data_IF_507746718170
#
_entry.id   IF_507746718170
#
_cell.length_a   1.000
_cell.length_b   1.000
_cell.length_c   1.000
_cell.angle_alpha   90.00
_cell.angle_beta   90.00
_cell.angle_gamma   90.00
#
_symmetry.space_group_name_H-M   'P 1'
#
loop_
_entity.id
_entity.type
_entity.pdbx_description
1 polymer ?
#
# COMPACT_ATOMS: atom_id res chain seq x y z
N UNK A 1 19.83 -68.08 29.08
CA UNK A 1 20.45 -67.36 27.88
C UNK A 1 19.13 -66.58 27.80
N UNK A 2 19.02 -65.25 28.26
CA UNK A 2 18.36 -64.04 28.06
C UNK A 2 18.48 -63.01 26.67
N UNK A 3 17.62 -63.31 25.64
CA UNK A 3 18.33 -62.37 24.24
C UNK A 3 17.28 -60.94 24.31
N UNK A 4 18.01 -59.73 24.86
CA UNK A 4 17.19 -58.55 25.18
C UNK A 4 17.30 -57.81 23.50
N UNK A 5 16.32 -57.82 22.81
CA UNK A 5 15.84 -56.99 21.80
C UNK A 5 15.30 -55.73 22.14
N UNK A 6 16.47 -54.75 21.63
CA UNK A 6 16.47 -53.52 21.59
C UNK A 6 15.76 -53.33 20.35
N UNK A 7 14.75 -52.48 20.77
CA UNK A 7 13.83 -51.96 19.49
C UNK A 7 14.19 -50.47 19.35
N UNK A 8 14.61 -50.11 18.16
CA UNK A 8 15.14 -48.52 17.67
C UNK A 8 13.65 -47.93 17.24
N UNK A 9 13.22 -46.63 17.98
CA UNK A 9 12.02 -46.16 18.11
C UNK A 9 13.06 -45.22 16.79
N UNK A 10 12.62 -45.16 15.80
CA UNK A 10 12.30 -43.95 14.53
C UNK A 10 12.06 -42.80 14.84
N UNK A 11 11.87 -41.81 15.00
CA UNK A 11 10.94 -40.34 15.45
C UNK A 11 11.52 -40.26 14.21
N UNK A 12 9.89 -40.33 13.57
CA UNK A 12 9.69 -39.35 12.55
C UNK A 12 9.69 -37.19 12.86
N UNK A 13 11.12 -36.90 12.07
CA UNK A 13 11.43 -35.72 12.50
C UNK A 13 9.75 -35.19 11.08
N UNK A 14 8.48 -34.57 11.76
CA UNK A 14 7.57 -33.82 10.94
C UNK A 14 8.37 -32.51 10.50
N UNK A 15 8.27 -32.80 9.25
CA UNK A 15 8.52 -31.23 8.52
C UNK A 15 7.35 -30.39 8.46
N UNK A 16 7.27 -29.80 9.03
CA UNK A 16 6.27 -28.26 9.10
C UNK A 16 6.67 -27.81 7.61
N UNK A 17 5.92 -28.23 7.29
CA UNK A 17 5.77 -27.67 5.66
C UNK A 17 5.30 -25.97 6.30
N UNK A 18 5.59 -24.94 5.60
CA UNK A 18 5.39 -23.81 5.91
C UNK A 18 4.39 -23.36 4.68
N UNK A 19 3.14 -23.81 4.37
CA UNK A 19 2.53 -23.50 3.30
C UNK A 19 2.15 -22.44 3.23
N UNK A 20 3.08 -21.67 2.74
CA UNK A 20 2.56 -20.09 1.78
C UNK A 20 0.93 -19.91 1.48
N UNK A 21 0.74 -18.81 2.15
CA UNK A 21 -0.99 -18.85 1.54
C UNK A 21 -0.75 -18.37 0.25
N UNK A 22 -1.91 -18.67 -0.57
CA UNK A 22 -1.80 -18.40 -2.21
C UNK A 22 -1.49 -16.86 -2.00
N UNK A 23 -0.97 -15.95 -2.63
CA UNK A 23 -0.57 -14.54 -3.12
C UNK A 23 -2.33 -14.07 -3.91
N UNK A 24 -3.23 -13.28 -3.52
CA UNK A 24 -3.64 -12.47 -5.19
C UNK A 24 -2.90 -11.89 -6.38
N UNK A 25 -3.60 -12.32 -7.61
CA UNK A 25 -2.70 -11.36 -7.97
C UNK A 25 -3.99 -10.08 -8.55
N UNK A 26 -3.26 -9.05 -8.88
CA UNK A 26 -3.81 -7.99 -9.32
C UNK A 26 -3.27 -7.10 -10.21
N UNK A 27 -4.00 -6.77 -11.32
CA UNK A 27 -3.80 -6.59 -12.86
C UNK A 27 -4.15 -4.93 -13.04
N UNK A 28 -3.43 -4.23 -12.91
CA UNK A 28 -4.11 -2.66 -13.41
C UNK A 28 -2.96 -2.28 -14.52
N UNK A 29 -4.02 -1.32 -15.38
CA UNK A 29 -2.93 -0.54 -16.74
C UNK A 29 -2.83 -1.58 -17.33
N UNK A 30 -3.37 -2.65 -17.78
CA UNK A 30 -2.64 -3.60 -19.24
C UNK A 30 -2.22 -3.37 -19.98
N UNK A 31 -2.94 -1.88 -20.50
CA UNK A 31 -2.99 -1.30 -21.88
C UNK A 31 -1.98 -0.36 -21.90
N UNK A 32 -0.80 0.32 -20.92
CA UNK A 32 0.03 0.58 -20.79
C UNK A 32 0.92 0.53 -21.60
N UNK A 33 2.09 1.64 -22.47
CA UNK A 33 2.86 1.27 -22.99
C UNK A 33 4.27 1.29 -22.85
N UNK A 34 4.46 1.74 -21.01
CA UNK A 34 5.91 1.52 -20.51
C UNK A 34 6.33 0.40 -19.74
N UNK A 35 6.93 0.16 -19.37
CA UNK A 35 7.71 -0.76 -18.40
C UNK A 35 6.55 -1.16 -17.63
N UNK A 36 6.42 -2.55 -17.71
CA UNK A 36 5.81 -3.39 -16.39
C UNK A 36 6.32 -3.45 -15.26
N UNK A 37 5.78 -3.03 -14.51
CA UNK A 37 5.72 -2.97 -13.17
C UNK A 37 5.25 -3.83 -12.40
N UNK A 38 6.43 -5.04 -11.25
CA UNK A 38 5.51 -5.82 -10.64
C UNK A 38 5.43 -5.77 -8.94
N UNK A 39 4.71 -5.70 -8.18
CA UNK A 39 4.92 -5.71 -6.94
C UNK A 39 4.61 -6.58 -5.70
N UNK A 40 5.24 -7.04 -5.03
CA UNK A 40 5.06 -8.51 -4.21
C UNK A 40 5.14 -7.77 -3.34
N UNK A 41 3.55 -7.66 -2.23
CA UNK A 41 3.81 -7.50 -0.70
C UNK A 41 3.56 -8.62 -0.18
N UNK A 42 4.33 -9.07 1.08
CA UNK A 42 3.77 -9.61 1.77
C UNK A 42 3.63 -9.38 3.24
N UNK A 43 1.77 -9.93 3.15
CA UNK A 43 1.12 -9.59 4.86
C UNK A 43 2.09 -9.24 6.16
N UNK A 44 2.08 -8.63 6.78
CA UNK A 44 2.84 -8.45 8.06
C UNK A 44 1.75 -9.11 8.91
N UNK A 45 2.64 -9.14 10.39
CA UNK A 45 1.48 -9.28 11.22
C UNK A 45 0.54 -8.84 11.96
N UNK A 46 0.77 -7.42 11.20
CA UNK A 46 -0.23 -6.23 12.34
C UNK A 46 -1.18 -6.02 11.33
N UNK A 47 -1.49 -6.72 10.02
CA UNK A 47 -2.12 -6.70 9.12
C UNK A 47 -3.68 -6.40 9.08
N UNK A 48 -4.77 -5.92 9.09
CA UNK A 48 -5.96 -5.52 9.65
C UNK A 48 -6.54 -4.75 7.93
N UNK A 49 -7.13 -5.36 7.39
CA UNK A 49 -7.52 -4.82 5.69
C UNK A 49 -7.27 -3.38 5.89
N UNK A 50 -5.87 -3.28 5.39
CA UNK A 50 -5.52 -1.98 5.07
C UNK A 50 -5.65 -1.30 3.13
N UNK A 51 -5.82 -0.31 3.56
CA UNK A 51 -5.93 0.47 2.19
C UNK A 51 -4.46 1.35 1.99
N UNK A 52 -4.42 1.39 0.89
CA UNK A 52 -2.77 1.39 0.11
C UNK A 52 -3.03 2.39 -1.12
N UNK A 53 -1.88 2.94 -1.86
CA UNK A 53 -1.74 3.44 -2.82
C UNK A 53 0.08 3.11 -3.28
N UNK A 54 -0.71 2.74 -4.75
CA UNK A 54 1.08 2.76 -6.07
C UNK A 54 1.43 3.30 -6.72
N UNK A 55 2.52 4.67 -6.56
CA UNK A 55 2.26 5.23 -7.36
C UNK A 55 3.90 5.35 -8.38
N UNK A 56 3.87 5.96 -9.36
CA UNK A 56 5.62 6.65 -9.56
C UNK A 56 6.02 7.83 -9.35
N UNK A 57 7.09 8.36 -9.37
CA UNK A 57 7.30 9.67 -9.03
C UNK A 57 8.88 9.91 -9.89
N UNK A 58 9.03 11.03 -10.64
CA UNK A 58 10.49 11.80 -11.42
C UNK A 58 11.45 11.34 -10.17
N UNK A 59 13.09 10.96 -10.40
CA UNK A 59 13.95 11.38 -9.55
C UNK A 59 14.03 12.61 -8.57
N UNK A 60 13.07 13.76 -8.77
CA UNK A 60 12.96 14.73 -7.86
C UNK A 60 11.78 14.84 -7.19
N UNK A 61 11.17 14.07 -7.33
CA UNK A 61 10.15 13.46 -6.36
C UNK A 61 8.90 14.09 -6.59
N UNK A 62 8.61 14.56 -7.91
CA UNK A 62 7.19 14.89 -8.90
C UNK A 62 6.24 14.10 -9.06
N UNK A 63 5.37 13.64 -9.11
CA UNK A 63 4.39 12.35 -9.37
C UNK A 63 4.20 12.58 -11.00
N UNK A 64 4.56 11.11 -11.60
CA UNK A 64 3.90 10.73 -12.58
C UNK A 64 2.34 10.00 -12.77
N UNK A 65 2.10 8.94 -12.56
CA UNK A 65 0.92 8.28 -12.36
C UNK A 65 0.74 7.83 -11.34
N UNK A 66 -0.57 7.24 -10.92
CA UNK A 66 -0.72 5.78 -9.93
C UNK A 66 -0.97 4.95 -10.63
N UNK A 67 -0.19 3.46 -10.05
CA UNK A 67 -0.28 2.27 -10.56
C UNK A 67 -1.64 1.41 -9.95
N UNK A 68 -1.97 1.40 -8.84
CA UNK A 68 -3.42 1.09 -8.07
C UNK A 68 -3.65 2.04 -6.91
N UNK A 69 -4.62 1.79 -6.76
CA UNK A 69 -5.19 2.65 -5.50
C UNK A 69 -6.90 1.80 -5.05
N UNK A 70 -7.09 1.08 -3.99
CA UNK A 70 -8.25 0.37 -4.04
C UNK A 70 -9.76 1.28 -4.44
N UNK A 71 -10.63 0.68 -5.02
CA UNK A 71 -11.47 1.20 -5.38
C UNK A 71 -12.43 2.33 -4.48
N UNK A 72 -12.67 2.15 -3.25
CA UNK A 72 -13.24 2.94 -2.31
C UNK A 72 -12.48 4.06 -1.90
N UNK A 73 -11.02 3.91 -1.94
CA UNK A 73 -10.45 5.20 -2.53
C UNK A 73 -10.42 5.62 -3.84
N UNK A 74 -10.58 5.35 -4.58
CA UNK A 74 -10.18 6.02 -6.27
C UNK A 74 -11.63 6.49 -6.01
N UNK A 75 -12.91 6.68 -5.83
CA UNK A 75 -13.86 7.08 -6.04
C UNK A 75 -14.65 7.77 -4.28
N UNK A 76 -14.17 7.37 -3.42
CA UNK A 76 -14.33 7.94 -2.24
C UNK A 76 -15.84 7.57 -1.92
N UNK A 77 -16.47 6.06 -2.17
CA UNK A 77 -17.27 5.17 -1.63
C UNK A 77 -17.03 4.31 -1.30
N UNK A 78 -17.24 3.99 0.05
CA UNK A 78 -16.93 3.14 1.34
C UNK A 78 -17.69 2.06 1.65
N UNK A 79 -18.20 0.97 2.31
CA UNK A 79 -18.74 -0.16 2.09
C UNK A 79 -19.66 0.16 3.32
N UNK A 80 -18.90 1.13 3.96
CA UNK A 80 -19.23 1.59 5.38
C UNK A 80 -19.45 3.08 5.59
N UNK A 81 -19.82 3.90 4.42
CA UNK A 81 -19.38 5.07 3.99
C UNK A 81 -21.01 6.17 4.51
N UNK A 82 -22.24 5.45 4.86
CA UNK A 82 -22.81 6.38 5.06
C UNK A 82 -23.89 5.37 6.15
N UNK A 83 -24.34 6.31 7.22
CA UNK A 83 -25.54 5.62 7.97
C UNK A 83 -26.97 5.97 7.56
N UNK A 84 -28.02 5.37 7.42
CA UNK A 84 -29.45 5.18 6.76
C UNK A 84 -30.07 4.06 8.04
N UNK A 85 -31.40 4.77 8.82
CA UNK A 85 -32.24 3.80 9.65
C UNK A 85 -31.33 3.18 10.84
N UNK A 86 -30.89 3.29 11.15
CA UNK A 86 -29.05 2.93 12.26
C UNK A 86 -27.94 1.21 11.81
N UNK A 87 -28.40 1.60 10.07
CA UNK A 87 -27.49 0.47 9.15
C UNK A 87 -26.58 1.13 8.57
N UNK A 88 -25.35 0.40 8.35
CA UNK A 88 -23.75 0.85 7.67
C UNK A 88 -24.28 0.76 6.55
N UNK A 89 -24.41 1.72 5.20
CA UNK A 89 -24.71 1.12 4.31
C UNK A 89 -24.02 1.59 2.93
N UNK A 90 -23.36 1.51 1.58
CA UNK A 90 -21.88 2.12 1.25
C UNK A 90 -22.85 3.59 1.05
N UNK A 91 -21.29 4.49 0.64
CA UNK A 91 -21.57 5.81 0.29
C UNK A 91 -20.25 6.35 0.47
N UNK A 92 -20.29 7.91 -0.05
CA UNK A 92 -19.42 8.74 0.08
C UNK A 92 -18.68 9.06 1.62
N UNK A 93 -17.70 8.93 1.86
CA UNK A 93 -16.95 9.46 3.23
C UNK A 93 -15.76 10.02 2.57
N UNK A 94 -15.85 11.03 3.44
CA UNK A 94 -14.28 11.53 3.60
C UNK A 94 -13.61 11.56 4.43
N UNK A 95 -12.19 11.32 3.83
CA UNK A 95 -11.13 10.41 4.78
C UNK A 95 -9.42 10.95 4.35
N UNK A 96 -9.33 12.14 4.77
CA UNK A 96 -8.26 12.69 4.35
C UNK A 96 -7.27 11.85 4.72
N UNK A 97 -6.79 11.82 5.89
CA UNK A 97 -5.99 10.95 6.71
C UNK A 97 -5.77 8.99 6.12
N UNK A 98 -6.31 8.49 5.61
CA UNK A 98 -6.57 7.60 4.75
C UNK A 98 -4.83 7.35 3.90
N UNK A 99 -4.39 8.41 3.12
CA UNK A 99 -3.37 7.97 1.92
C UNK A 99 -3.27 9.90 1.93
N UNK A 100 -2.49 10.26 3.12
CA UNK A 100 -2.32 11.42 2.43
C UNK A 100 -1.29 12.31 1.68
N UNK A 101 -0.36 11.15 1.59
CA UNK A 101 1.06 11.93 1.34
C UNK A 101 0.75 11.44 -0.65
N UNK A 102 -0.11 10.36 -0.80
CA UNK A 102 -0.14 10.11 -2.51
C UNK A 102 -1.46 10.95 -2.58
N UNK A 103 -2.25 11.19 -2.12
CA UNK A 103 -3.30 12.20 -2.62
C UNK A 103 -3.20 13.67 -3.09
N UNK A 104 -2.26 13.92 -1.94
CA UNK A 104 -1.84 15.56 -2.29
C UNK A 104 -0.28 15.43 -3.48
N UNK A 105 0.07 14.14 -3.72
CA UNK A 105 1.11 14.68 -4.66
C UNK A 105 0.27 14.18 -6.04
N UNK A 106 -0.64 13.49 -6.29
CA UNK A 106 -2.13 13.45 -7.16
C UNK A 106 -2.21 15.12 -7.45
N UNK A 107 -2.01 16.13 -6.61
CA UNK A 107 -1.97 17.72 -6.89
C UNK A 107 -3.94 17.60 -7.21
N UNK A 108 -4.80 16.36 -7.06
CA UNK A 108 -6.06 17.04 -7.67
C UNK A 108 -6.97 17.34 -6.61
N UNK A 109 -7.73 18.44 -6.44
CA UNK A 109 -7.93 19.23 -5.64
C UNK A 109 -9.89 18.52 -5.64
N UNK A 110 -10.41 18.21 -4.49
CA UNK A 110 -11.98 17.94 -4.91
C UNK A 110 -12.91 19.41 -4.65
N UNK A 111 -14.15 19.16 -4.75
CA UNK A 111 -14.69 20.09 -4.91
C UNK A 111 -15.10 20.89 -3.25
N UNK A 112 -14.62 20.05 -2.09
CA UNK A 112 -14.78 20.19 -0.93
C UNK A 112 -13.31 20.82 -0.06
N UNK A 113 -12.04 21.01 -1.52
CA UNK A 113 -10.89 21.46 -1.24
C UNK A 113 -9.72 20.52 -0.72
N UNK A 114 -10.31 19.36 -0.55
CA UNK A 114 -9.74 17.87 -0.24
C UNK A 114 -8.75 17.61 -1.19
N UNK A 115 -7.33 16.82 -1.19
CA UNK A 115 -6.77 16.45 -1.99
C UNK A 115 -7.18 14.72 -2.49
N UNK A 116 -7.93 14.26 -1.90
CA UNK A 116 -8.33 13.44 -1.61
C UNK A 116 -9.48 12.84 -2.66
N UNK A 117 -9.50 11.48 -3.67
CA UNK A 117 -10.41 11.32 -4.41
C UNK A 117 -12.11 11.15 -3.82
N UNK A 118 -12.90 12.18 -4.85
CA UNK A 118 -14.77 12.03 -4.91
C UNK A 118 -15.64 11.07 -5.97
N UNK A 119 -16.69 11.17 -5.74
CA UNK A 119 -17.53 10.31 -6.65
C UNK A 119 -17.15 11.14 -8.23
N UNK A 120 -17.26 12.97 -7.67
CA UNK A 120 -17.44 13.77 -8.85
C UNK A 120 -16.16 13.65 -9.80
N UNK A 121 -15.01 13.02 -8.78
CA UNK A 121 -13.53 13.13 -9.24
C UNK A 121 -12.69 11.91 -8.95
N UNK A 122 -13.18 11.11 -9.32
CA UNK A 122 -12.60 9.50 -9.38
C UNK A 122 -11.03 9.09 -10.00
N UNK A 123 -10.24 8.44 -9.40
CA UNK A 123 -9.26 7.83 -10.04
C UNK A 123 -9.59 6.89 -11.19
N UNK A 124 -8.78 7.53 -12.42
CA UNK A 124 -9.57 6.67 -13.32
C UNK A 124 -9.18 4.50 -13.13
N UNK A 125 -10.46 4.10 -14.09
CA UNK A 125 -10.75 2.58 -12.97
C UNK A 125 -9.79 1.90 -13.53
N UNK A 126 -8.61 2.10 -14.83
CA UNK A 126 -7.41 1.47 -14.67
C UNK A 126 -6.93 1.37 -13.74
N UNK A 127 -6.25 2.37 -12.95
CA UNK A 127 -6.10 2.59 -11.65
C UNK A 127 -6.07 1.77 -10.30
N UNK A 128 -7.82 1.29 -10.42
CA UNK A 128 -8.70 1.28 -9.13
C UNK A 128 -8.53 -0.75 -9.33
N UNK A 129 -9.27 -1.27 -8.05
CA UNK A 129 -9.56 -2.67 -7.62
C UNK A 129 -9.86 -3.04 -6.15
N UNK A 130 -9.99 -4.45 -6.56
CA UNK A 130 -10.59 -4.63 -5.01
C UNK A 130 -9.72 -4.13 -4.29
N UNK A 131 -10.00 -4.13 -2.59
CA UNK A 131 -8.94 -4.14 -1.64
C UNK A 131 -8.48 -5.42 -1.24
N UNK A 132 -7.05 -5.73 -1.04
CA UNK A 132 -6.26 -6.84 -1.02
C UNK A 132 -6.39 -7.01 0.51
N UNK A 133 -6.74 -7.99 1.00
CA UNK A 133 -6.77 -8.72 2.56
C UNK A 133 -6.16 -9.39 2.69
N UNK A 134 -4.87 -10.04 1.89
CA UNK A 134 -3.67 -10.48 2.42
C UNK A 134 -3.04 -10.61 1.29
N UNK A 135 -1.82 -11.10 1.51
CA UNK A 135 -0.81 -11.10 0.08
C UNK A 135 -0.57 -11.16 -0.63
N UNK A 136 -0.51 -10.15 -1.81
CA UNK A 136 -0.43 -10.01 -3.15
C UNK A 136 0.69 -9.74 -3.82
N UNK A 137 0.18 -9.59 -5.16
CA UNK A 137 1.35 -9.51 -6.56
C UNK A 137 0.26 -8.42 -7.07
N UNK A 138 0.87 -7.21 -7.14
CA UNK A 138 0.38 -6.14 -7.72
C UNK A 138 1.34 -6.11 -9.48
N UNK A 139 0.41 -6.60 -10.93
CA UNK A 139 1.27 -6.19 -11.80
C UNK A 139 0.72 -4.71 -12.53
N UNK A 140 1.60 -4.19 -13.12
CA UNK A 140 0.72 -2.58 -13.51
C UNK A 140 1.81 -2.42 -14.83
N UNK A 141 1.68 -1.41 -15.41
CA UNK A 141 2.15 -1.01 -16.83
C UNK A 141 2.20 0.77 -16.74
N UNK A 142 3.22 1.57 -16.86
CA UNK A 142 3.36 2.86 -16.91
C UNK A 142 2.64 3.07 -18.69
N UNK A 143 1.97 4.53 -18.46
CA UNK A 143 1.25 5.02 -19.47
C UNK A 143 2.54 5.20 -20.36
N UNK A 144 3.46 5.63 -20.14
CA UNK A 144 4.08 5.91 -21.04
C UNK A 144 5.65 5.73 -20.27
N UNK A 145 6.81 6.22 -21.92
CA UNK A 145 8.21 5.52 -21.32
C UNK A 145 8.38 7.00 -19.94
N UNK A 146 8.94 5.93 -19.20
CA UNK A 146 9.22 6.75 -18.17
C UNK A 146 11.07 7.10 -17.75
N UNK A 147 11.46 8.12 -17.36
CA UNK A 147 13.01 8.24 -17.09
C UNK A 147 13.88 7.35 -16.44
N UNK A 148 15.18 7.47 -17.06
CA UNK A 148 16.13 6.24 -16.44
C UNK A 148 15.98 6.15 -14.95
N UNK A 149 15.59 6.92 -14.33
CA UNK A 149 15.81 6.73 -12.86
C UNK A 149 14.38 7.08 -12.15
N UNK A 150 13.89 6.51 -11.80
CA UNK A 150 12.26 6.88 -11.13
C UNK A 150 12.64 6.25 -9.75
N UNK A 151 11.23 6.24 -9.00
CA UNK A 151 10.78 5.76 -8.02
C UNK A 151 9.58 5.34 -7.89
N UNK A 152 9.25 3.73 -7.43
CA UNK A 152 7.94 3.38 -7.11
C UNK A 152 8.00 4.03 -5.35
N UNK A 153 6.48 3.93 -5.39
CA UNK A 153 6.22 4.64 -3.88
C UNK A 153 5.11 3.74 -3.57
N UNK A 154 4.88 3.56 -2.10
CA UNK A 154 3.76 2.72 -1.71
C UNK A 154 3.20 3.76 -0.52
N UNK A 155 2.12 3.94 -0.08
CA UNK A 155 1.13 4.70 1.22
C UNK A 155 0.36 3.17 1.13
N UNK A 156 0.94 3.29 2.81
CA UNK A 156 0.02 2.20 3.40
C UNK A 156 -0.71 2.27 4.82
N UNK A 157 -2.04 2.26 5.10
CA UNK A 157 -2.70 2.68 6.17
C UNK A 157 -3.85 1.42 6.40
N UNK A 158 -3.73 1.56 8.16
CA UNK A 158 -5.09 0.70 8.26
C UNK A 158 -5.79 1.65 9.48
N UNK A 159 -6.95 1.71 9.26
CA UNK A 159 -7.98 2.41 10.49
C UNK A 159 -7.80 1.87 12.00
N UNK A 160 -7.71 2.30 12.82
CA UNK A 160 -7.98 2.29 14.37
C UNK A 160 -6.52 1.45 15.12
N UNK A 161 -5.58 1.67 14.34
CA UNK A 161 -4.12 1.10 14.75
C UNK A 161 -3.52 2.49 15.74
N UNK A 162 -3.63 2.34 17.03
CA UNK A 162 -3.48 2.88 18.02
C UNK A 162 -2.36 2.13 18.51
N UNK A 163 -1.26 2.92 19.37
CA UNK A 163 0.10 2.47 20.27
C UNK A 163 -0.25 3.60 21.46
N UNK A 164 1.04 3.42 22.25
CA UNK A 164 1.36 4.24 23.73
C UNK A 164 1.72 5.88 22.92
N UNK A 165 2.18 5.95 21.99
CA UNK A 165 2.32 7.78 21.45
C UNK A 165 1.30 8.00 20.83
N UNK A 166 0.39 6.97 19.42
CA UNK A 166 -0.59 7.59 19.48
C UNK A 166 -1.50 6.68 19.80
N UNK A 167 -2.02 7.47 20.71
CA UNK A 167 -2.94 7.08 21.77
C UNK A 167 -4.73 7.87 20.77
N UNK A 168 -5.82 6.95 21.10
CA UNK A 168 -6.67 6.91 20.00
C UNK A 168 -7.40 8.63 20.94
N UNK A 169 -7.37 9.16 21.70
CA UNK A 169 -7.16 10.21 22.39
C UNK A 169 -6.43 11.49 22.58
N UNK A 170 -5.09 11.40 22.00
CA UNK A 170 -4.22 12.30 21.31
C UNK A 170 -4.38 13.44 21.13
N UNK A 171 -5.48 13.51 20.29
CA UNK A 171 -6.27 14.86 19.14
C UNK A 171 -7.77 14.22 19.20
N UNK A 172 -8.28 14.60 20.74
CA UNK A 172 -9.51 14.82 20.61
C UNK A 172 -10.65 15.20 20.38
N UNK A 173 -10.28 16.54 19.35
CA UNK A 173 -11.19 17.66 18.55
C UNK A 173 -10.83 16.70 16.89
N UNK A 174 -9.86 16.04 16.85
CA UNK A 174 -9.67 15.19 15.25
C UNK A 174 -10.67 14.28 14.83
N UNK A 175 -11.66 14.17 14.14
CA UNK A 175 -12.16 13.15 13.99
C UNK A 175 -11.65 12.55 12.71
N UNK A 176 -10.74 12.63 11.85
CA UNK A 176 -9.59 12.11 10.75
C UNK A 176 -8.82 11.61 11.76
N UNK A 177 -7.94 11.71 12.59
CA UNK A 177 -7.31 11.13 13.78
C UNK A 177 -7.41 9.84 14.03
N UNK A 178 -8.81 9.98 14.83
CA UNK A 178 -9.38 9.07 15.68
C UNK A 178 -9.67 7.82 14.72
N UNK A 179 -9.49 8.07 13.41
CA UNK A 179 -10.39 6.97 12.51
C UNK A 179 -8.68 6.09 11.98
N UNK A 180 -7.68 6.92 12.06
CA UNK A 180 -6.51 6.30 11.57
C UNK A 180 -5.30 5.97 12.99
N UNK A 181 -5.54 6.91 13.72
CA UNK A 181 -4.11 6.97 14.91
C UNK A 181 -3.05 6.99 14.12
N UNK A 182 -2.04 5.84 14.42
CA UNK A 182 -1.13 5.98 13.30
C UNK A 182 -1.15 6.01 12.02
N UNK A 183 -0.24 7.16 11.79
CA UNK A 183 -0.71 7.71 10.27
C UNK A 183 0.18 6.87 9.15
N UNK A 184 -0.17 6.91 7.79
CA UNK A 184 0.15 6.14 6.97
C UNK A 184 1.56 6.06 7.13
N UNK A 185 1.67 4.67 6.38
CA UNK A 185 3.57 4.67 6.27
C UNK A 185 3.71 4.74 4.80
N UNK A 186 5.18 5.13 4.45
CA UNK A 186 5.51 5.45 2.70
C UNK A 186 6.55 5.01 2.40
N UNK A 187 6.42 4.22 1.71
CA UNK A 187 7.65 3.44 1.76
C UNK A 187 7.96 3.93 -0.11
N UNK A 188 9.57 3.49 -0.50
CA UNK A 188 10.11 3.73 -1.95
C UNK A 188 11.27 2.77 -2.03
N UNK A 189 11.06 2.46 -3.77
CA UNK A 189 12.35 1.65 -4.04
C UNK A 189 12.44 2.71 -5.01
N UNK A 190 13.93 2.84 -5.11
CA UNK A 190 14.71 3.80 -6.69
C UNK A 190 15.13 3.26 -7.58
N UNK A 191 14.46 2.82 -8.91
CA UNK A 191 15.06 2.24 -9.92
C UNK A 191 15.81 2.77 -10.88
N UNK A 192 16.74 2.26 -10.91
CA UNK A 192 17.81 2.90 -12.37
C UNK A 192 18.05 1.76 -13.75
N UNK A 193 17.28 2.11 -14.34
CA UNK A 193 17.11 1.20 -15.90
C UNK A 193 18.27 0.91 -16.63
N UNK A 194 19.45 2.06 -16.02
CA UNK A 194 20.17 2.15 -17.03
C UNK A 194 21.18 0.73 -16.47
N UNK A 195 21.27 0.49 -15.39
CA UNK A 195 21.59 -0.59 -14.45
C UNK A 195 20.77 -1.21 -13.69
N UNK A 196 19.33 -2.25 -14.12
CA UNK A 196 18.76 -2.83 -13.57
C UNK A 196 19.09 -3.98 -12.63
N UNK A 197 18.16 -3.66 -11.16
CA UNK A 197 18.35 -4.91 -10.16
C UNK A 197 17.55 -5.98 -10.91
N UNK A 198 17.80 -7.27 -10.04
CA UNK A 198 16.41 -8.33 -10.57
C UNK A 198 15.09 -7.65 -9.85
N UNK A 199 15.69 -7.21 -8.37
CA UNK A 199 14.69 -7.19 -7.63
C UNK A 199 14.92 -5.66 -6.58
N UNK A 200 13.93 -4.81 -6.12
CA UNK A 200 14.09 -3.75 -5.09
C UNK A 200 13.54 -4.01 -4.43
N UNK A 201 13.70 -4.04 -2.73
CA UNK A 201 12.94 -4.19 -1.85
C UNK A 201 12.80 -2.29 -1.38
N UNK A 202 11.54 -2.49 -1.07
CA UNK A 202 11.08 -1.37 -0.58
C UNK A 202 11.27 -0.83 0.90
N UNK A 203 11.83 0.13 0.71
CA UNK A 203 12.37 0.80 2.66
C UNK A 203 11.19 1.90 2.80
N UNK A 204 10.74 1.72 4.04
CA UNK A 204 10.04 2.79 4.28
C UNK A 204 11.31 4.31 4.59
N UNK A 205 10.24 5.28 4.37
CA UNK A 205 11.10 6.71 4.25
C UNK A 205 10.57 7.72 4.94
N UNK A 206 9.42 7.44 5.44
CA UNK A 206 8.60 8.36 6.67
C UNK A 206 7.23 7.96 6.80
N UNK A 207 6.32 8.91 7.33
CA UNK A 207 4.95 8.94 7.60
C UNK A 207 4.13 10.01 6.69
N UNK A 208 3.11 10.33 6.39
CA UNK A 208 1.87 11.17 6.10
C UNK A 208 1.73 12.14 7.53
N UNK A 209 1.18 12.94 7.29
CA UNK A 209 0.14 13.91 8.30
C UNK A 209 -0.53 13.15 9.08
N UNK A 210 -1.05 12.81 10.49
CA UNK A 210 -2.10 11.77 11.21
C UNK A 210 -2.81 12.46 10.80
N UNK A 211 -3.92 13.57 10.29
CA UNK A 211 -5.06 13.52 9.72
C UNK A 211 -5.28 13.95 8.24
N UNK A 212 -4.56 14.14 7.20
CA UNK A 212 -4.46 13.99 6.03
C UNK A 212 -4.34 15.44 5.97
N UNK A 213 -4.04 16.96 6.66
CA UNK A 213 -4.21 17.99 6.83
C UNK A 213 -3.38 18.84 5.28
N UNK A 214 -2.03 18.06 5.98
CA UNK A 214 -0.80 18.26 4.72
C UNK A 214 -0.30 17.05 3.89
N UNK A 215 0.41 17.79 2.76
CA UNK A 215 1.06 16.36 1.94
C UNK A 215 2.62 16.22 2.57
N UNK A 216 2.91 16.37 3.47
CA UNK A 216 4.07 16.61 3.83
C UNK A 216 4.63 15.09 4.61
N UNK A 217 6.06 14.65 4.26
CA UNK A 217 6.40 13.59 4.41
C UNK A 217 7.42 13.76 5.71
N UNK A 218 6.56 13.15 6.82
CA UNK A 218 7.35 13.08 7.99
C UNK A 218 8.61 11.73 8.13
N UNK A 219 10.20 12.28 8.21
CA UNK A 219 10.62 11.20 8.25
C UNK A 219 11.57 10.27 9.72
N UNK A 220 10.37 10.65 10.77
CA UNK A 220 10.66 9.90 11.86
C UNK A 220 9.61 8.90 12.49
N UNK A 221 9.89 7.55 12.20
CA UNK A 221 9.46 6.27 12.53
C UNK A 221 9.56 5.69 13.30
N UNK A 222 10.09 6.29 14.59
CA UNK A 222 10.39 6.03 16.13
C UNK A 222 8.74 5.63 17.07
N UNK A 223 7.97 6.27 16.64
CA UNK A 223 6.91 6.53 17.33
C UNK A 223 5.67 5.37 16.31
N UNK A 224 6.21 4.71 15.53
CA UNK A 224 5.35 3.99 14.89
C UNK A 224 5.58 2.39 15.10
N UNK A 225 4.47 1.67 15.34
CA UNK A 225 4.71 -0.05 16.26
C UNK A 225 4.12 -0.81 15.06
N UNK A 226 3.05 -1.08 14.70
CA UNK A 226 1.69 -2.00 14.36
C UNK A 226 2.00 -1.41 12.55
N UNK A 227 1.63 0.10 12.43
CA UNK A 227 1.82 0.78 10.89
C UNK A 227 3.28 0.11 10.19
N UNK A 228 4.74 0.20 11.02
CA UNK A 228 5.50 -0.58 10.60
C UNK A 228 5.52 -1.97 10.07
N UNK A 229 4.54 -2.62 10.68
CA UNK A 229 4.15 -4.60 10.57
C UNK A 229 3.13 -4.65 9.95
N UNK A 230 2.20 -3.74 9.20
CA UNK A 230 1.63 -3.82 8.00
C UNK A 230 1.53 -5.22 6.80
N UNK A 231 3.45 -4.57 6.40
CA UNK A 231 3.54 -5.31 5.45
C UNK A 231 5.35 -6.10 6.08
N UNK A 232 5.15 -7.23 5.80
CA UNK A 232 6.59 -7.99 6.14
C UNK A 232 7.68 -7.32 5.06
N UNK A 233 7.31 -7.45 3.84
CA UNK A 233 8.30 -7.23 2.80
C UNK A 233 7.41 -6.55 1.49
N UNK A 234 8.15 -5.66 0.76
CA UNK A 234 7.48 -4.90 -0.27
C UNK A 234 8.07 -5.09 -1.64
N UNK A 235 8.26 -5.73 -2.39
CA UNK A 235 9.80 -6.03 -3.20
C UNK A 235 8.80 -5.42 -5.08
N UNK A 236 9.53 -4.69 -5.75
CA UNK A 236 9.53 -4.19 -6.90
C UNK A 236 10.20 -4.95 -8.01
N UNK A 237 9.69 -5.52 -9.12
CA UNK A 237 10.26 -6.37 -10.18
C UNK A 237 10.21 -5.41 -11.66
N UNK A 238 10.82 -5.24 -12.21
CA UNK A 238 10.83 -4.59 -13.08
C UNK A 238 11.12 -4.75 -14.68
N UNK A 239 9.86 -5.12 -15.44
CA UNK A 239 10.28 -5.80 -17.04
C UNK A 239 10.36 -4.48 -18.28
N UNK A 240 11.40 -4.18 -18.49
CA UNK A 240 12.05 -3.28 -19.55
C UNK A 240 11.02 -3.57 -20.95
N UNK A 241 10.52 -2.39 -21.36
CA UNK A 241 10.24 -2.61 -23.08
C UNK A 241 11.25 -2.00 -23.64
N UNK A 242 11.66 -3.21 -24.24
CA UNK A 242 12.51 -3.03 -25.35
C UNK A 242 12.01 -2.25 -26.94
N UNK A 243 12.44 -0.89 -27.03
CA UNK A 243 12.32 -0.84 -28.27
C UNK A 243 11.11 0.24 -28.21
N UNK A 244 11.35 1.19 -27.89
CA UNK A 244 10.65 2.54 -27.61
C UNK A 244 11.73 3.72 -28.10
N UNK A 245 12.16 3.90 -29.07
CA UNK A 245 12.90 4.87 -29.45
C UNK A 245 12.31 5.97 -29.35
N UNK A 246 12.66 7.33 -28.52
CA UNK A 246 12.22 8.67 -28.50
C UNK A 246 11.92 9.17 -29.98
#
# INVERSE_FOLDING_TARGET
>A
MVILTFACSAGQVKKNRVTQEPKAIINSNPDGKGHEISIELIKGKSSNYPLMAVWLEDKTGNYIQSLFVPASVATGIFKYGKQENNKWIPGSKRAPQTLPYWSHKRGVVASDGLFMPEPGKPVPDAYSGATPTGSFILNSRADKSLPDIFRVMLEINQNWDFNEYWTNNKFPDDDNYKMSCQPAVVYEAVINTRNPETSYLMKPVGHSHYSGKTGELFPDLGTLTSALNIADSIIVRIKLVTGVNL
#
